data_IF_772468896693
#
_entry.id   IF_772468896693
#
_cell.length_a   1.000
_cell.length_b   1.000
_cell.length_c   1.000
_cell.angle_alpha   90.00
_cell.angle_beta   90.00
_cell.angle_gamma   90.00
#
_symmetry.space_group_name_H-M   'P 1'
#
loop_
_entity.id
_entity.type
_entity.pdbx_description
1 polymer ?
#
# COMPACT_ATOMS: atom_id res chain seq x y z
N UNK A 1 7.58 -19.89 6.98
CA UNK A 1 7.94 -18.84 7.30
C UNK A 1 7.98 -17.55 6.36
N UNK A 2 7.06 -16.73 6.77
CA UNK A 2 6.38 -15.66 5.25
C UNK A 2 7.37 -14.99 5.62
N UNK A 3 7.94 -14.28 3.85
CA UNK A 3 8.72 -13.36 3.97
C UNK A 3 7.90 -12.42 3.57
N UNK A 4 8.20 -11.10 4.20
CA UNK A 4 7.26 -9.93 3.90
C UNK A 4 8.22 -8.58 4.67
N UNK A 5 9.16 -8.25 4.22
CA UNK A 5 10.01 -6.94 4.01
C UNK A 5 10.22 -6.10 2.83
N UNK A 6 9.05 -5.48 2.22
CA UNK A 6 9.17 -4.38 1.52
C UNK A 6 9.69 -3.43 2.34
N UNK A 7 10.96 -2.85 2.87
CA UNK A 7 11.69 -1.93 3.63
C UNK A 7 12.13 -1.43 2.23
N UNK A 8 11.50 -0.33 1.56
CA UNK A 8 12.13 0.66 1.51
C UNK A 8 11.88 2.05 0.76
N UNK A 9 11.64 3.14 1.31
CA UNK A 9 11.43 4.18 0.66
C UNK A 9 12.45 4.96 0.82
N UNK A 10 13.07 4.89 -0.74
CA UNK A 10 14.50 5.38 -1.43
C UNK A 10 14.13 7.21 -0.76
N UNK A 11 14.57 7.52 0.70
CA UNK A 11 14.98 9.01 0.97
C UNK A 11 15.92 9.43 -0.06
N UNK A 12 15.70 9.45 -1.23
CA UNK A 12 17.21 10.03 -2.72
C UNK A 12 17.55 11.38 -1.46
N UNK A 13 18.92 11.45 -1.29
CA UNK A 13 19.37 12.72 -0.68
C UNK A 13 19.11 14.10 -1.44
N UNK A 14 18.41 14.94 -0.89
CA UNK A 14 18.23 16.04 -1.18
C UNK A 14 19.00 16.58 -2.00
N UNK A 15 18.59 16.75 -3.37
CA UNK A 15 20.03 16.90 -4.12
C UNK A 15 19.74 19.02 -3.75
N UNK A 16 21.43 19.22 -3.90
CA UNK A 16 22.04 20.85 -3.88
C UNK A 16 20.49 21.67 -4.40
N UNK A 17 19.70 21.33 -5.28
CA UNK A 17 18.79 22.05 -5.85
C UNK A 17 17.52 22.16 -5.57
N UNK A 18 17.02 23.49 -4.95
CA UNK A 18 15.23 23.60 -4.23
C UNK A 18 14.31 23.00 -5.41
N UNK A 19 15.00 22.58 -6.56
CA UNK A 19 13.82 22.44 -7.30
C UNK A 19 13.57 20.91 -7.32
N UNK A 20 14.27 19.82 -6.36
CA UNK A 20 14.32 18.90 -6.24
C UNK A 20 13.71 18.21 -4.82
N UNK A 21 13.60 19.62 -4.20
CA UNK A 21 13.07 19.54 -2.68
C UNK A 21 11.30 19.24 -2.88
N UNK A 22 11.54 17.71 -2.07
CA UNK A 22 9.81 17.29 -1.93
C UNK A 22 8.91 19.01 -1.24
N UNK A 23 7.54 18.82 -1.93
CA UNK A 23 6.80 19.96 -1.34
C UNK A 23 6.09 18.97 -0.02
N UNK A 24 5.60 19.73 0.57
CA UNK A 24 5.34 19.88 2.25
C UNK A 24 4.18 18.62 2.06
N UNK A 25 3.26 18.24 1.14
CA UNK A 25 2.96 17.74 1.69
C UNK A 25 3.20 15.92 1.13
N UNK A 26 4.44 15.78 0.35
CA UNK A 26 5.27 14.45 -0.04
C UNK A 26 6.21 14.40 1.11
N UNK A 27 6.42 15.17 2.10
CA UNK A 27 7.35 15.18 3.14
C UNK A 27 6.16 14.86 4.25
N UNK A 28 4.88 15.31 4.17
CA UNK A 28 3.96 14.92 5.44
C UNK A 28 3.66 13.73 5.04
N UNK A 29 3.44 13.27 3.89
CA UNK A 29 2.85 11.79 3.43
C UNK A 29 4.01 11.01 4.06
N UNK A 30 5.24 11.10 3.87
CA UNK A 30 6.35 10.31 4.18
C UNK A 30 6.78 10.20 5.16
N UNK A 31 6.17 11.33 6.15
CA UNK A 31 6.41 11.60 7.70
C UNK A 31 5.00 10.17 8.03
N UNK A 32 4.43 10.64 7.81
CA UNK A 32 2.81 9.58 8.21
C UNK A 32 3.12 8.30 8.46
N UNK A 33 3.68 7.98 6.86
CA UNK A 33 4.15 6.57 6.68
C UNK A 33 4.88 5.86 7.79
N UNK A 34 6.29 6.55 8.09
CA UNK A 34 7.23 6.64 8.55
C UNK A 34 6.98 6.29 9.78
N UNK A 35 5.86 7.20 10.52
CA UNK A 35 5.63 6.76 11.86
C UNK A 35 4.21 5.65 12.38
N UNK A 36 3.58 5.42 11.12
CA UNK A 36 2.74 4.11 11.01
C UNK A 36 3.14 2.86 11.10
N UNK A 37 4.79 2.97 10.19
CA UNK A 37 5.38 1.74 9.89
C UNK A 37 5.79 1.54 11.50
N UNK A 38 6.35 2.69 12.50
CA UNK A 38 7.30 2.77 13.73
C UNK A 38 6.03 1.98 14.42
N UNK A 39 4.94 2.73 14.69
CA UNK A 39 4.37 2.39 15.29
C UNK A 39 3.47 1.28 15.24
N UNK A 40 3.27 0.05 14.52
CA UNK A 40 3.32 -1.30 13.96
C UNK A 40 1.09 -1.03 13.92
N UNK A 41 0.79 0.32 12.93
CA UNK A 41 -0.32 0.32 12.68
C UNK A 41 -1.06 0.71 13.91
N UNK A 42 -0.52 1.18 14.98
CA UNK A 42 -1.12 1.90 16.17
C UNK A 42 -1.49 3.29 15.94
N UNK A 43 -3.05 3.55 15.28
CA UNK A 43 -3.35 4.69 14.47
C UNK A 43 -3.62 5.83 16.11
N UNK A 44 -3.59 5.59 16.80
CA UNK A 44 -3.95 6.18 18.35
C UNK A 44 -2.58 6.96 18.67
N UNK A 45 -1.69 5.97 18.65
CA UNK A 45 -0.34 6.13 18.66
C UNK A 45 0.24 7.19 17.73
N UNK A 46 0.11 6.92 16.35
CA UNK A 46 0.72 7.93 15.37
C UNK A 46 0.18 9.25 15.77
N UNK A 47 -1.24 9.74 15.98
CA UNK A 47 -1.64 10.95 15.71
C UNK A 47 -1.03 11.78 17.06
N UNK A 48 -0.65 10.84 18.14
CA UNK A 48 -0.01 11.62 19.35
C UNK A 48 1.55 12.10 18.69
N UNK A 49 1.82 11.22 17.96
CA UNK A 49 3.71 11.88 17.63
C UNK A 49 3.64 12.29 16.49
N UNK A 50 2.21 12.33 15.77
CA UNK A 50 2.25 13.26 14.90
C UNK A 50 1.91 14.85 15.24
N UNK A 51 1.36 15.06 16.85
CA UNK A 51 1.11 16.34 16.99
C UNK A 51 -0.81 16.53 16.53
N UNK A 52 -1.28 15.61 15.66
CA UNK A 52 -2.67 16.46 15.23
C UNK A 52 -4.14 15.67 15.72
N UNK A 53 -4.85 15.27 15.52
CA UNK A 53 -6.26 14.95 16.06
C UNK A 53 -5.98 13.88 15.08
N UNK A 54 -7.01 12.86 15.46
CA UNK A 54 -7.47 11.82 15.07
C UNK A 54 -7.95 11.93 13.67
N UNK A 55 -9.19 12.82 13.71
CA UNK A 55 -9.39 12.93 12.38
C UNK A 55 -8.94 13.25 10.82
N UNK A 56 -7.73 14.09 11.45
CA UNK A 56 -7.11 14.69 10.96
C UNK A 56 -6.28 13.60 10.25
N UNK A 57 -5.47 12.26 10.83
CA UNK A 57 -4.90 11.35 10.89
C UNK A 57 -5.96 10.22 9.76
N UNK A 58 -7.32 10.35 10.07
CA UNK A 58 -8.04 9.28 9.33
C UNK A 58 -8.19 10.02 7.53
N UNK A 59 -8.59 10.94 7.49
CA UNK A 59 -8.24 11.99 6.30
C UNK A 59 -7.18 11.59 5.47
N UNK A 60 -6.03 11.75 5.77
CA UNK A 60 -4.62 10.93 5.09
C UNK A 60 -5.10 9.64 4.84
N UNK A 61 -4.86 8.54 5.90
CA UNK A 61 -5.06 7.25 5.66
C UNK A 61 -6.00 7.36 4.65
N UNK A 62 -7.56 7.45 4.42
CA UNK A 62 -8.30 7.27 3.66
C UNK A 62 -8.14 7.77 2.40
N UNK A 63 -7.54 8.62 2.10
CA UNK A 63 -6.95 9.26 0.63
C UNK A 63 -5.24 8.30 0.29
N UNK A 64 -4.87 7.85 1.36
CA UNK A 64 -3.98 6.84 0.74
C UNK A 64 -4.41 4.99 0.45
N UNK A 65 -5.76 4.95 1.47
CA UNK A 65 -6.47 3.46 0.84
C UNK A 65 -6.82 3.51 -0.14
N UNK A 66 -7.62 4.10 -0.63
CA UNK A 66 -8.14 4.43 -2.38
C UNK A 66 -6.60 4.24 -2.83
N UNK A 67 -5.79 4.92 -3.13
CA UNK A 67 -4.63 4.52 -4.21
C UNK A 67 -4.11 2.75 -3.72
N UNK A 68 -4.58 2.31 -2.89
CA UNK A 68 -3.81 0.94 -2.64
C UNK A 68 -5.54 -0.01 -2.94
N UNK A 69 -6.27 0.32 -3.41
CA UNK A 69 -7.26 -0.96 -3.65
C UNK A 69 -7.43 -0.96 -4.88
N UNK A 70 -6.59 -0.08 -5.81
CA UNK A 70 -6.54 0.10 -6.83
C UNK A 70 -5.47 -0.77 -7.72
N UNK A 71 -4.32 -1.58 -6.89
CA UNK A 71 -3.86 -2.71 -7.53
C UNK A 71 -4.03 -3.96 -7.16
N UNK A 72 -5.28 -4.93 -6.73
CA UNK A 72 -5.50 -5.86 -6.63
C UNK A 72 -7.13 -6.20 -7.52
N UNK A 73 -6.79 -5.99 -8.68
CA UNK A 73 -7.51 -6.30 -9.87
C UNK A 73 -6.99 -7.53 -10.81
N UNK A 74 -6.22 -7.84 -10.47
CA UNK A 74 -5.40 -9.03 -11.20
C UNK A 74 -6.17 -10.38 -10.63
N UNK A 75 -7.40 -10.83 -11.50
CA UNK A 75 -7.54 -12.19 -10.88
C UNK A 75 -8.74 -12.69 -12.19
N UNK A 76 -7.78 -12.40 -13.43
CA UNK A 76 -8.90 -12.89 -14.41
C UNK A 76 -8.17 -13.88 -15.18
N UNK A 77 -8.89 -15.47 -14.57
CA UNK A 77 -8.67 -16.99 -15.18
C UNK A 77 -9.60 -17.32 -15.38
N UNK A 78 -10.56 -16.99 -16.80
CA UNK A 78 -11.32 -17.90 -17.56
C UNK A 78 -12.02 -19.36 -16.88
N UNK A 79 -13.40 -19.64 -16.71
CA UNK A 79 -13.50 -21.20 -16.59
C UNK A 79 -14.09 -21.83 -17.92
N UNK A 80 -13.52 -22.12 -18.56
CA UNK A 80 -13.23 -23.06 -20.04
C UNK A 80 -12.06 -24.21 -19.79
N UNK A 81 -12.33 -25.25 -19.19
CA UNK A 81 -11.85 -26.33 -19.67
C UNK A 81 -12.73 -27.63 -18.51
N UNK A 82 -14.26 -28.12 -19.08
CA UNK A 82 -14.50 -29.14 -19.03
C UNK A 82 -14.16 -29.99 -20.54
N UNK A 83 -13.45 -30.58 -20.33
CA UNK A 83 -12.75 -31.51 -21.27
C UNK A 83 -12.89 -33.11 -20.73
N UNK A 84 -14.12 -33.24 -21.43
CA UNK A 84 -14.77 -34.86 -21.03
C UNK A 84 -14.08 -35.41 -22.34
N UNK A 85 -13.30 -36.36 -21.64
CA UNK A 85 -12.78 -37.64 -22.69
C UNK A 85 -13.39 -38.85 -23.16
N UNK A 86 -13.80 -38.80 -24.34
CA UNK A 86 -14.59 -40.31 -24.75
C UNK A 86 -14.22 -41.01 -23.88
N UNK A 87 -14.86 -42.46 -23.39
CA UNK A 87 -14.39 -43.73 -23.97
C UNK A 87 -15.27 -44.44 -23.95
N UNK A 88 -15.59 -45.10 -25.01
CA UNK A 88 -16.03 -47.04 -25.62
C UNK A 88 -17.22 -47.50 -25.00
N UNK A 89 -17.56 -48.30 -26.00
CA UNK A 89 -18.05 -49.42 -25.66
C UNK A 89 -19.99 -49.91 -25.48
N UNK A 90 -20.43 -49.90 -25.35
CA UNK A 90 -20.75 -52.08 -26.36
C UNK A 90 -21.88 -51.78 -27.13
N UNK A 91 -21.75 -52.34 -28.83
CA UNK A 91 -22.85 -53.59 -28.93
C UNK A 91 -24.36 -52.71 -29.76
#
# INVERSE_FOLDING_TARGET
>A
KRQGVAVNPQAKPLGDNISEWPTLENLQQDYVRKVMQAVNSNKRRAAQILGINRRTLYRWLAANESASEAVDAGGNQNPQSTRLPDPQGEL
#
